data_IF_367984530332
#
_entry.id   IF_367984530332
#
_cell.length_a   1.000
_cell.length_b   1.000
_cell.length_c   1.000
_cell.angle_alpha   90.00
_cell.angle_beta   90.00
_cell.angle_gamma   90.00
#
_symmetry.space_group_name_H-M   'P 1'
#
loop_
_entity.id
_entity.type
_entity.pdbx_description
1 polymer ?
#
# COMPACT_ATOMS: atom_id res chain seq x y z
N UNK A 1 -5.12 2.25 22.62
CA UNK A 1 -5.52 1.52 21.21
C UNK A 1 -3.81 1.16 20.72
N UNK A 2 -2.79 2.11 21.10
CA UNK A 2 -1.22 1.56 21.02
C UNK A 2 -0.57 0.06 22.11
N UNK A 3 -1.32 0.54 23.35
CA UNK A 3 -0.33 -0.93 23.96
C UNK A 3 -1.17 -2.12 23.29
N UNK A 4 -2.92 -2.03 23.24
CA UNK A 4 -3.27 -2.94 22.44
C UNK A 4 -3.13 -3.89 20.87
N UNK A 5 -2.33 -2.91 20.19
CA UNK A 5 -1.77 -2.99 19.08
C UNK A 5 -0.42 -4.11 18.82
N UNK A 6 0.25 -3.44 20.27
CA UNK A 6 1.68 -3.57 20.25
C UNK A 6 1.25 -4.76 20.47
N UNK A 7 1.08 -5.51 21.98
CA UNK A 7 0.28 -6.82 21.85
C UNK A 7 -0.07 -7.67 20.91
N UNK A 8 -0.80 -7.53 20.04
CA UNK A 8 -0.92 -8.02 18.74
C UNK A 8 0.07 -8.38 17.72
N UNK A 9 0.42 -7.58 18.11
CA UNK A 9 1.93 -7.34 17.07
C UNK A 9 2.98 -8.46 17.39
N UNK A 10 3.26 -8.51 19.02
CA UNK A 10 3.80 -9.41 19.81
C UNK A 10 3.56 -10.43 19.91
N UNK A 11 2.14 -11.36 19.35
CA UNK A 11 1.81 -12.12 19.45
C UNK A 11 2.21 -12.92 18.05
N UNK A 12 1.77 -11.97 16.97
CA UNK A 12 2.11 -12.19 15.72
C UNK A 12 3.51 -12.32 14.86
N UNK A 13 4.24 -11.58 15.77
CA UNK A 13 5.91 -11.74 15.66
C UNK A 13 6.64 -13.33 16.25
N UNK A 14 5.88 -13.77 16.83
CA UNK A 14 6.54 -14.85 17.70
C UNK A 14 6.05 -15.97 17.24
N UNK A 15 4.56 -15.99 16.43
CA UNK A 15 3.76 -17.21 15.27
C UNK A 15 5.24 -17.18 14.22
N UNK A 16 5.33 -15.77 13.80
CA UNK A 16 6.28 -16.08 12.55
C UNK A 16 7.81 -16.12 12.59
N UNK A 17 8.01 -16.22 14.14
CA UNK A 17 9.90 -16.69 14.45
C UNK A 17 10.12 -18.51 14.58
N UNK A 18 8.58 -19.20 14.32
CA UNK A 18 9.35 -20.64 14.59
C UNK A 18 10.30 -21.00 12.90
N UNK A 19 10.83 -21.69 13.00
CA UNK A 19 11.72 -22.72 12.34
C UNK A 19 11.83 -22.48 10.30
N UNK A 20 11.04 -21.94 9.92
CA UNK A 20 11.02 -21.70 8.78
C UNK A 20 10.62 -19.78 8.57
N UNK A 21 10.85 -19.33 9.52
CA UNK A 21 10.48 -18.04 9.58
C UNK A 21 11.46 -17.22 8.50
N UNK A 22 12.47 -16.85 8.29
CA UNK A 22 13.15 -16.08 7.32
C UNK A 22 12.33 -16.25 6.01
N UNK A 23 12.07 -17.49 5.74
CA UNK A 23 11.20 -17.76 4.45
C UNK A 23 9.65 -17.32 4.09
N UNK A 24 8.81 -17.45 4.85
CA UNK A 24 7.28 -16.81 5.37
C UNK A 24 7.47 -15.46 5.47
N UNK A 25 8.70 -15.14 6.01
CA UNK A 25 8.45 -13.52 6.15
C UNK A 25 8.86 -13.00 5.06
N UNK A 26 9.82 -13.55 4.20
CA UNK A 26 10.37 -12.93 2.68
C UNK A 26 9.16 -12.54 2.08
N UNK A 27 8.25 -14.18 2.13
CA UNK A 27 7.28 -14.25 0.85
C UNK A 27 5.68 -12.78 1.49
N UNK A 28 5.61 -12.85 2.89
CA UNK A 28 4.87 -11.76 3.56
C UNK A 28 5.64 -10.34 2.97
N UNK A 29 6.33 -10.00 2.97
CA UNK A 29 7.46 -8.86 3.08
C UNK A 29 7.14 -8.46 1.39
N UNK A 30 7.25 -9.55 0.63
CA UNK A 30 7.40 -9.07 -0.81
C UNK A 30 6.01 -8.88 -1.15
N UNK A 31 5.01 -9.68 -0.77
CA UNK A 31 3.66 -9.47 -0.95
C UNK A 31 2.92 -8.52 -0.28
N UNK A 32 3.39 -7.75 0.58
CA UNK A 32 2.62 -6.18 1.51
C UNK A 32 3.43 -5.51 0.49
N UNK A 33 4.77 -5.35 0.21
CA UNK A 33 5.11 -4.19 -0.27
C UNK A 33 4.92 -4.19 -1.92
N UNK A 34 5.29 -5.21 -2.97
CA UNK A 34 4.73 -5.34 -4.17
C UNK A 34 2.71 -5.23 -4.96
N UNK A 35 2.45 -5.50 -3.66
CA UNK A 35 0.70 -6.00 -3.87
C UNK A 35 0.63 -4.69 -3.11
N UNK A 36 0.32 -4.56 -1.76
CA UNK A 36 -0.21 -3.85 -0.85
C UNK A 36 -0.38 -2.83 -0.72
N UNK A 37 1.12 -2.14 -0.35
CA UNK A 37 1.30 -1.04 -0.32
C UNK A 37 1.40 0.21 -1.51
N UNK A 38 1.96 -0.82 -2.70
CA UNK A 38 1.60 0.01 -4.24
C UNK A 38 0.44 0.43 -5.02
N UNK A 39 -0.42 -0.60 -4.08
CA UNK A 39 -2.06 -0.33 -4.51
C UNK A 39 -2.40 1.07 -3.83
N UNK A 40 -2.16 1.00 -2.49
CA UNK A 40 -2.81 1.84 -1.43
C UNK A 40 -2.15 3.28 -1.76
N UNK A 41 -0.72 3.18 -2.10
CA UNK A 41 -0.38 4.60 -2.68
C UNK A 41 -0.58 5.15 -4.25
N UNK A 42 -0.96 3.59 -5.00
CA UNK A 42 -1.10 4.48 -6.60
C UNK A 42 -2.77 5.09 -6.08
N UNK A 43 -3.71 4.75 -5.41
CA UNK A 43 -5.29 4.71 -5.29
C UNK A 43 -5.04 6.58 -4.20
N UNK A 44 -4.45 6.28 -3.54
CA UNK A 44 -3.78 7.78 -2.67
C UNK A 44 -3.54 8.43 -3.72
N UNK A 45 -2.37 8.74 -4.63
CA UNK A 45 -1.56 8.89 -5.70
C UNK A 45 -3.15 9.57 -6.58
N UNK A 46 -3.85 8.55 -7.24
CA UNK A 46 -5.34 9.19 -8.00
C UNK A 46 -5.86 9.86 -7.46
N UNK A 47 -6.26 9.88 -6.09
CA UNK A 47 -7.73 10.50 -5.48
C UNK A 47 -6.80 12.09 -5.14
N UNK A 48 -5.11 12.04 -5.07
CA UNK A 48 -4.82 13.30 -4.43
C UNK A 48 -4.51 13.96 -6.05
N UNK A 49 -4.66 13.31 -6.86
CA UNK A 49 -4.06 14.28 -8.60
C UNK A 49 -5.66 14.61 -9.06
N UNK A 50 -6.50 13.33 -8.38
CA UNK A 50 -7.71 14.08 -9.60
C UNK A 50 -9.06 14.66 -9.32
N UNK A 51 -9.35 13.88 -7.18
CA UNK A 51 -10.27 14.20 -6.61
C UNK A 51 -9.91 15.31 -5.78
N UNK A 52 -8.33 15.63 -5.39
CA UNK A 52 -8.14 17.15 -4.83
C UNK A 52 -7.31 17.60 -5.64
N UNK A 53 -8.05 19.06 -6.00
CA UNK A 53 -7.92 20.07 -6.96
C UNK A 53 -6.68 20.43 -6.62
N UNK A 54 -5.74 20.29 -7.46
CA UNK A 54 -3.82 20.40 -7.38
C UNK A 54 -4.22 22.35 -7.68
N UNK A 55 -4.91 22.37 -8.22
CA UNK A 55 -5.22 24.07 -8.35
C UNK A 55 -5.42 24.96 -6.90
N UNK A 56 -6.36 24.31 -6.53
CA UNK A 56 -6.12 25.14 -4.74
C UNK A 56 -4.67 25.05 -3.81
N UNK A 57 -4.10 24.15 -4.21
CA UNK A 57 -2.93 24.01 -3.13
C UNK A 57 -1.33 24.16 -3.71
N UNK A 58 -1.21 24.53 -4.87
CA UNK A 58 -0.03 25.46 -5.78
C UNK A 58 0.04 26.61 -5.04
N UNK A 59 -0.81 27.27 -4.96
CA UNK A 59 -0.92 28.81 -4.38
C UNK A 59 -0.59 28.83 -2.56
N UNK A 60 -0.80 27.81 -1.98
CA UNK A 60 -0.87 27.84 -0.31
C UNK A 60 0.94 26.87 -0.64
N UNK A 61 1.50 26.11 -1.94
CA UNK A 61 2.61 25.76 -1.19
C UNK A 61 3.09 26.61 -2.20
N UNK A 62 3.40 27.67 -2.90
CA UNK A 62 4.14 29.02 -3.07
C UNK A 62 4.38 29.98 -2.28
N UNK A 63 2.84 30.24 -1.66
CA UNK A 63 3.59 31.08 -0.77
C UNK A 63 4.04 30.60 0.58
N UNK A 64 4.00 29.48 0.94
CA UNK A 64 4.93 28.98 1.95
C UNK A 64 6.30 28.36 1.56
N UNK A 65 6.28 28.15 0.37
CA UNK A 65 7.53 27.47 -0.17
C UNK A 65 8.47 28.22 -0.95
N UNK A 66 9.91 27.75 -0.72
CA UNK A 66 10.64 28.94 -0.99
C UNK A 66 11.39 28.51 -3.04
N UNK A 67 10.67 27.18 -3.22
CA UNK A 67 10.48 26.60 -4.71
C UNK A 67 8.96 26.77 -5.34
N UNK A 68 9.34 27.77 -6.17
CA UNK A 68 7.61 28.15 -6.67
C UNK A 68 7.47 26.71 -7.62
N UNK A 69 6.45 26.22 -7.29
CA UNK A 69 5.74 25.17 -8.58
C UNK A 69 4.73 25.74 -9.42
N UNK A 70 4.84 25.47 -10.76
CA UNK A 70 4.16 26.06 -11.79
C UNK A 70 3.19 25.16 -12.64
N UNK A 71 2.70 25.06 -13.41
CA UNK A 71 1.90 24.15 -14.42
C UNK A 71 2.52 23.17 -14.55
N UNK A 72 3.74 22.98 -15.06
CA UNK A 72 4.78 21.66 -15.10
C UNK A 72 4.57 20.92 -14.35
N UNK A 73 4.51 21.13 -13.14
CA UNK A 73 4.80 20.46 -11.94
C UNK A 73 3.24 19.84 -11.80
N UNK A 74 2.48 20.80 -11.91
CA UNK A 74 0.77 20.00 -12.05
C UNK A 74 0.75 18.61 -12.79
N UNK A 75 1.00 19.03 -14.04
CA UNK A 75 0.97 18.17 -14.72
C UNK A 75 2.01 16.78 -14.84
N UNK A 76 2.86 17.05 -13.86
CA UNK A 76 4.07 15.75 -13.97
C UNK A 76 3.19 14.88 -12.37
N UNK A 77 2.46 15.85 -11.32
CA UNK A 77 1.50 14.87 -10.61
C UNK A 77 0.28 14.47 -10.85
N UNK A 78 -0.25 14.80 -11.65
CA UNK A 78 -1.88 15.00 -12.37
C UNK A 78 -1.47 13.08 -12.86
N UNK A 79 -0.18 13.35 -14.24
CA UNK A 79 -0.41 12.20 -14.91
C UNK A 79 1.00 11.55 -15.09
N UNK A 80 2.20 12.09 -15.03
CA UNK A 80 3.35 11.14 -14.54
C UNK A 80 3.37 10.31 -13.74
N UNK A 81 3.16 10.88 -12.15
CA UNK A 81 3.60 10.18 -11.04
C UNK A 81 2.48 8.34 -10.97
N UNK A 82 1.19 9.02 -11.35
CA UNK A 82 0.18 8.19 -11.39
C UNK A 82 0.29 6.82 -12.52
N UNK A 83 0.77 7.30 -13.96
CA UNK A 83 1.09 6.62 -14.54
C UNK A 83 2.73 5.65 -14.08
N UNK A 84 3.29 5.90 -13.75
CA UNK A 84 4.57 5.54 -13.58
C UNK A 84 4.27 4.61 -11.86
N UNK A 85 3.35 4.84 -11.05
CA UNK A 85 2.92 4.07 -10.06
C UNK A 85 2.27 2.86 -10.50
N UNK A 86 1.47 3.03 -11.67
CA UNK A 86 0.75 1.80 -12.25
C UNK A 86 1.60 0.78 -12.66
N UNK A 87 2.69 1.29 -13.76
CA UNK A 87 3.99 0.80 -14.16
C UNK A 87 4.08 -0.42 -13.29
N UNK A 88 5.01 0.71 -12.08
CA UNK A 88 5.43 -0.23 -10.78
C UNK A 88 4.95 -1.65 -10.59
N UNK A 89 3.73 -0.94 -9.83
CA UNK A 89 2.46 -1.62 -9.27
C UNK A 89 2.46 -3.00 -10.57
N UNK A 90 2.11 -3.04 -11.51
CA UNK A 90 2.29 -4.09 -12.63
C UNK A 90 3.29 -4.95 -12.71
N UNK A 91 4.63 -4.44 -12.46
CA UNK A 91 5.93 -4.92 -12.50
C UNK A 91 6.01 -5.71 -11.45
N UNK A 92 5.66 -5.47 -10.41
CA UNK A 92 5.35 -5.82 -8.75
C UNK A 92 4.17 -7.41 -9.54
N UNK A 93 3.24 -7.26 -9.32
CA UNK A 93 2.00 -8.21 -9.86
C UNK A 93 2.84 -9.21 -10.50
N UNK A 94 3.21 -8.97 -11.74
CA UNK A 94 3.93 -9.88 -12.17
C UNK A 94 5.46 -10.57 -11.90
N UNK A 95 6.25 -10.30 -11.16
CA UNK A 95 7.36 -10.59 -9.98
C UNK A 95 6.30 -11.66 -9.29
N UNK A 96 5.23 -11.32 -8.15
CA UNK A 96 4.25 -11.90 -7.18
C UNK A 96 4.07 -13.25 -8.00
N UNK A 97 3.37 -13.17 -9.38
CA UNK A 97 2.97 -14.08 -9.80
C UNK A 97 3.64 -15.22 -11.09
N UNK A 98 4.46 -14.51 -11.76
CA UNK A 98 5.34 -14.82 -12.53
C UNK A 98 6.37 -16.40 -11.84
N UNK A 99 7.46 -15.72 -10.75
CA UNK A 99 8.38 -16.63 -9.94
C UNK A 99 7.99 -16.88 -9.40
N UNK A 100 6.89 -17.45 -8.42
CA UNK A 100 6.26 -18.04 -7.61
C UNK A 100 6.38 -19.78 -6.87
N UNK A 101 6.49 -20.04 -6.75
CA UNK A 101 6.36 -21.57 -6.50
C UNK A 101 5.30 -22.12 -6.15
N UNK A 102 4.66 -23.14 -6.17
CA UNK A 102 3.07 -23.83 -5.75
C UNK A 102 2.77 -23.56 -4.41
N UNK A 103 3.77 -23.61 -3.37
CA UNK A 103 4.04 -22.69 -1.85
C UNK A 103 4.00 -21.67 -1.58
N UNK A 104 4.51 -20.88 -2.23
CA UNK A 104 4.40 -19.63 -2.30
C UNK A 104 3.00 -19.09 -2.57
N UNK A 105 2.38 -19.35 -4.10
CA UNK A 105 1.39 -19.29 -4.22
C UNK A 105 0.19 -19.02 -3.07
N UNK A 106 -0.21 -20.31 -2.42
CA UNK A 106 -0.65 -20.81 -1.49
C UNK A 106 -0.89 -20.09 -0.73
N UNK A 107 0.28 -19.30 0.23
CA UNK A 107 0.37 -18.68 1.17
C UNK A 107 0.03 -17.23 0.67
N UNK A 108 0.15 -16.62 -0.27
CA UNK A 108 -0.03 -15.85 -1.39
C UNK A 108 -1.88 -15.27 -1.39
N UNK A 109 -2.79 -16.72 -1.52
CA UNK A 109 -3.53 -16.73 -1.56
C UNK A 109 -4.55 -16.76 -0.33
N UNK A 110 -3.46 -16.93 0.97
CA UNK A 110 -4.16 -17.36 2.34
C UNK A 110 -4.29 -15.59 2.77
N UNK A 111 -2.86 -15.08 2.53
CA UNK A 111 -2.70 -13.47 2.92
C UNK A 111 -3.81 -12.45 2.33
N UNK A 112 -4.30 -13.11 0.81
CA UNK A 112 -5.48 -12.43 -0.07
C UNK A 112 -6.97 -12.60 0.57
N UNK A 113 -7.26 -13.67 1.07
CA UNK A 113 -8.00 -14.23 1.61
C UNK A 113 -8.26 -13.61 3.27
N UNK A 114 -7.12 -13.41 3.76
CA UNK A 114 -7.05 -13.06 5.26
C UNK A 114 -7.26 -11.52 4.87
N UNK A 115 -6.92 -10.42 4.74
CA UNK A 115 -7.02 -9.29 4.13
C UNK A 115 -8.40 -9.24 3.81
N UNK A 116 -9.15 -9.87 3.07
CA UNK A 116 -10.67 -9.44 1.60
C UNK A 116 -11.37 -9.90 3.73
N UNK A 117 -11.16 -11.03 4.59
CA UNK A 117 -11.75 -10.99 5.23
C UNK A 117 -11.70 -9.98 6.55
N UNK A 118 -10.45 -9.23 6.75
CA UNK A 118 -10.69 -8.05 7.70
C UNK A 118 -10.75 -6.95 7.37
N UNK A 119 -10.66 -6.56 5.89
CA UNK A 119 -11.15 -5.32 5.52
C UNK A 119 -13.35 -5.84 5.15
N UNK A 120 -13.70 -6.85 5.39
CA UNK A 120 -14.62 -6.63 5.26
C UNK A 120 -15.22 -6.93 6.84
N UNK A 121 -14.79 -7.68 7.88
CA UNK A 121 -15.30 -7.05 8.77
C UNK A 121 -14.86 -6.02 9.64
N UNK A 122 -14.02 -5.14 9.28
CA UNK A 122 -13.60 -3.26 9.72
C UNK A 122 -15.09 -2.73 8.63
N UNK A 123 -15.46 -3.17 7.69
CA UNK A 123 -16.25 -2.32 6.76
C UNK A 123 -17.53 -2.51 7.87
N UNK A 124 -17.91 -3.95 8.35
CA UNK A 124 -18.78 -4.17 9.15
C UNK A 124 -18.80 -3.83 10.58
N UNK A 125 -17.45 -3.55 11.36
CA UNK A 125 -17.61 -2.51 12.37
C UNK A 125 -18.47 -1.31 12.44
N UNK A 126 -19.59 -1.45 12.40
CA UNK A 126 -19.95 0.23 12.73
C UNK A 126 -19.01 1.05 13.27
N UNK A 127 -19.13 2.04 13.03
CA UNK A 127 -18.15 3.32 14.38
C UNK A 127 -19.36 3.16 15.43
N UNK A 128 -18.94 2.46 16.59
CA UNK A 128 -19.61 2.82 17.87
C UNK A 128 -19.22 4.54 18.29
N UNK A 129 -19.74 5.12 18.18
CA UNK A 129 -19.63 6.51 18.37
C UNK A 129 -19.00 6.59 20.29
#
# INVERSE_FOLDING_TARGET
>A
AATILSIIGCIFSLMLTTGISSYLVGIIDSFVNEFGILILIGVQCIIFAWFYDLDKFIPILNENGHLKVGTLWKAVIKYILPIFLIIIWVIGIVKLFGDAEPFELIIDAIIIVAVLVVSFALTKYKATN
#
